data_IF_787944855446
#
_entry.id   IF_787944855446
#
_cell.length_a   1.000
_cell.length_b   1.000
_cell.length_c   1.000
_cell.angle_alpha   90.00
_cell.angle_beta   90.00
_cell.angle_gamma   90.00
#
_symmetry.space_group_name_H-M   'P 1'
#
loop_
_entity.id
_entity.type
_entity.pdbx_description
1 polymer ?
#
# COMPACT_ATOMS: atom_id res chain seq x y z
N UNK A 1 -1.17 -27.03 8.14
CA UNK A 1 0.24 -26.15 8.45
C UNK A 1 1.46 -26.79 9.15
N UNK A 2 2.27 -27.69 9.16
CA UNK A 2 3.10 -27.62 10.01
C UNK A 2 4.50 -26.67 10.33
N UNK A 3 4.31 -26.15 11.83
CA UNK A 3 5.05 -24.82 11.33
C UNK A 3 6.49 -25.32 11.93
N UNK A 4 7.25 -24.99 10.80
CA UNK A 4 8.57 -25.55 11.22
C UNK A 4 9.48 -24.45 12.25
N UNK A 5 9.73 -25.48 13.37
CA UNK A 5 10.11 -25.14 14.43
C UNK A 5 11.72 -24.38 14.80
N UNK A 6 12.26 -23.90 13.47
CA UNK A 6 13.44 -24.12 12.95
C UNK A 6 13.81 -22.77 13.19
N UNK A 7 12.88 -21.75 13.18
CA UNK A 7 13.02 -20.60 13.58
C UNK A 7 12.56 -19.59 14.43
N UNK A 8 11.70 -19.96 15.53
CA UNK A 8 11.81 -19.87 16.79
C UNK A 8 13.02 -19.47 17.70
N UNK A 9 13.64 -18.55 18.38
CA UNK A 9 14.41 -18.44 19.48
C UNK A 9 13.64 -19.63 20.33
N UNK A 10 15.19 -20.07 21.60
CA UNK A 10 14.97 -21.24 22.08
C UNK A 10 13.30 -20.69 23.09
N UNK A 11 13.73 -19.53 23.55
CA UNK A 11 12.63 -18.96 24.32
C UNK A 11 11.11 -18.97 23.93
N UNK A 12 11.24 -18.82 22.65
CA UNK A 12 9.78 -18.46 22.08
C UNK A 12 9.67 -19.80 21.76
N UNK A 13 10.13 -20.73 21.84
CA UNK A 13 10.03 -22.69 21.52
C UNK A 13 9.35 -22.87 22.86
N UNK A 14 10.18 -22.58 23.78
CA UNK A 14 9.52 -22.93 25.42
C UNK A 14 8.16 -22.37 25.83
N UNK A 15 7.98 -20.74 25.40
CA UNK A 15 7.00 -20.27 25.70
C UNK A 15 5.98 -20.60 24.97
N UNK A 16 5.68 -21.12 23.47
CA UNK A 16 5.06 -22.16 22.46
C UNK A 16 4.49 -23.29 23.19
N UNK A 17 5.49 -23.76 23.32
CA UNK A 17 5.00 -25.38 24.17
C UNK A 17 4.41 -25.55 25.31
N UNK A 18 4.60 -24.50 25.97
CA UNK A 18 3.94 -24.34 27.19
C UNK A 18 2.66 -23.80 27.37
N UNK A 19 2.05 -23.34 26.09
CA UNK A 19 0.88 -22.52 26.13
C UNK A 19 0.28 -23.92 25.49
N UNK A 20 0.70 -24.75 24.48
CA UNK A 20 0.09 -25.69 23.80
C UNK A 20 0.08 -26.54 24.92
N UNK A 21 0.51 -27.01 26.28
CA UNK A 21 0.63 -28.16 26.73
C UNK A 21 -0.28 -27.34 28.07
N UNK A 22 -0.90 -25.52 27.99
CA UNK A 22 -2.10 -25.56 28.85
C UNK A 22 -2.84 -26.00 28.37
N UNK A 23 -2.85 -25.86 26.52
CA UNK A 23 -4.81 -25.90 26.32
C UNK A 23 -5.63 -26.99 26.46
N UNK A 24 -6.43 -27.18 26.77
CA UNK A 24 -7.67 -28.60 27.49
C UNK A 24 -7.61 -29.46 26.15
N UNK A 25 -7.82 -30.89 26.49
CA UNK A 25 -7.31 -31.70 25.58
C UNK A 25 -8.73 -32.21 24.87
N UNK A 26 -9.09 -31.99 23.88
CA UNK A 26 -10.39 -32.81 23.27
C UNK A 26 -11.37 -31.76 22.74
N UNK A 27 -10.98 -30.58 22.98
CA UNK A 27 -11.26 -29.58 22.40
C UNK A 27 -10.83 -28.92 21.11
N UNK A 28 -11.91 -27.96 19.87
CA UNK A 28 -10.99 -27.45 18.74
C UNK A 28 -10.06 -25.93 19.25
N UNK A 29 -9.29 -25.99 18.81
CA UNK A 29 -8.27 -24.60 19.16
C UNK A 29 -8.14 -24.19 18.20
N UNK A 30 -7.79 -22.70 18.46
CA UNK A 30 -7.88 -21.61 17.41
C UNK A 30 -6.45 -20.87 17.59
N UNK A 31 -5.51 -21.01 16.92
CA UNK A 31 -4.39 -19.67 17.14
C UNK A 31 -5.04 -18.90 16.28
N UNK A 32 -4.94 -17.35 16.72
CA UNK A 32 -5.22 -15.90 15.93
C UNK A 32 -3.29 -14.96 16.12
N UNK A 33 -3.22 -15.04 14.99
CA UNK A 33 -2.07 -14.42 14.63
C UNK A 33 -2.46 -13.27 13.96
N UNK A 34 -1.73 -12.32 14.01
CA UNK A 34 -1.45 -10.82 13.50
C UNK A 34 -0.88 -10.94 12.22
N UNK A 35 -1.27 -10.77 10.98
CA UNK A 35 -0.80 -11.19 9.74
C UNK A 35 0.63 -10.04 9.54
N UNK A 36 0.09 -8.80 9.24
CA UNK A 36 1.52 -7.70 8.76
C UNK A 36 2.73 -7.63 10.03
N UNK A 37 3.88 -7.84 9.63
CA UNK A 37 5.09 -7.65 10.33
C UNK A 37 5.10 -9.05 11.25
N UNK A 38 4.19 -9.93 11.13
CA UNK A 38 4.12 -11.24 12.26
C UNK A 38 4.08 -12.45 11.35
N UNK A 39 3.29 -12.32 9.74
CA UNK A 39 3.39 -13.46 9.34
C UNK A 39 4.07 -13.44 8.06
N UNK A 40 3.99 -11.85 7.62
CA UNK A 40 3.99 -11.48 6.51
C UNK A 40 5.59 -10.45 6.68
N UNK A 41 6.03 -10.24 6.66
CA UNK A 41 7.51 -9.00 6.43
C UNK A 41 6.89 -8.03 5.22
N UNK A 42 6.69 -6.90 5.75
CA UNK A 42 5.80 -5.87 4.90
C UNK A 42 4.36 -5.61 5.48
N UNK A 43 3.71 -4.89 4.70
CA UNK A 43 1.97 -4.20 4.94
C UNK A 43 1.53 -4.74 3.58
N UNK A 44 0.56 -5.67 3.88
CA UNK A 44 -0.32 -6.13 3.03
C UNK A 44 -0.98 -4.92 1.83
N UNK A 45 -1.37 -4.12 2.71
CA UNK A 45 -2.64 -3.33 2.44
C UNK A 45 -1.44 -1.90 1.65
N UNK A 46 -0.07 -1.51 2.33
CA UNK A 46 0.56 -0.66 1.33
C UNK A 46 1.36 -1.37 -0.27
N UNK A 47 1.13 -2.58 0.08
CA UNK A 47 1.59 -3.09 -1.15
C UNK A 47 0.80 -3.25 -2.20
N UNK A 48 -0.26 -3.71 -1.58
CA UNK A 48 -1.75 -3.30 -2.87
C UNK A 48 -1.89 -2.21 -3.22
N UNK A 49 -1.82 -1.08 -2.46
CA UNK A 49 -1.71 0.14 -2.69
C UNK A 49 -0.70 0.86 -4.00
N UNK A 50 0.39 0.48 -3.82
CA UNK A 50 1.73 0.59 -4.12
C UNK A 50 1.13 -0.37 -5.67
N UNK A 51 0.23 -1.77 -5.88
CA UNK A 51 0.40 -2.14 -7.38
C UNK A 51 -1.04 -0.83 -7.67
N UNK A 52 -1.42 -0.74 -6.92
CA UNK A 52 -2.81 -0.06 -7.66
C UNK A 52 -2.33 1.71 -8.10
N UNK A 53 -1.13 1.99 -7.84
CA UNK A 53 -0.60 3.40 -7.95
C UNK A 53 0.34 2.77 -9.48
N UNK A 54 1.13 1.68 -9.13
CA UNK A 54 1.50 1.26 -10.70
C UNK A 54 0.45 1.08 -11.78
N UNK A 55 -0.44 0.04 -11.47
CA UNK A 55 -1.25 -0.23 -12.50
C UNK A 55 -2.77 0.80 -12.66
N UNK A 56 -2.35 2.14 -12.29
CA UNK A 56 -3.35 2.92 -11.75
C UNK A 56 -4.80 2.19 -11.84
N UNK A 57 -4.36 1.57 -11.29
CA UNK A 57 -6.45 0.76 -11.07
C UNK A 57 -7.12 1.73 -9.66
N UNK A 58 -7.45 2.55 -10.51
CA UNK A 58 -8.61 3.50 -9.53
C UNK A 58 -9.86 3.36 -10.17
N UNK A 59 -11.18 3.64 -9.30
CA UNK A 59 -12.30 3.48 -10.07
C UNK A 59 -12.92 5.48 -9.44
N UNK A 60 -12.34 6.24 -8.96
CA UNK A 60 -12.81 7.23 -8.95
C UNK A 60 -12.79 8.33 -9.64
N UNK A 61 -12.74 9.45 -10.00
CA UNK A 61 -12.70 10.23 -11.49
C UNK A 61 -12.18 11.24 -10.50
N UNK A 62 -11.21 11.70 -11.56
CA UNK A 62 -10.28 13.26 -10.99
C UNK A 62 -11.13 14.54 -10.37
N UNK A 63 -12.12 15.17 -10.23
CA UNK A 63 -12.74 15.93 -9.81
C UNK A 63 -12.85 15.12 -8.28
N UNK A 64 -12.81 14.11 -7.86
CA UNK A 64 -13.31 12.88 -6.68
C UNK A 64 -11.82 12.65 -5.84
N UNK A 65 -10.98 13.14 -6.44
CA UNK A 65 -9.64 12.85 -6.02
C UNK A 65 -9.10 13.68 -5.00
N UNK A 66 -9.81 14.99 -4.64
CA UNK A 66 -9.52 16.38 -3.46
C UNK A 66 -10.14 15.58 -2.45
N UNK A 67 -11.35 15.24 -2.54
CA UNK A 67 -12.30 14.63 -1.27
C UNK A 67 -11.83 13.53 -0.48
N UNK A 68 -11.27 12.59 -1.40
CA UNK A 68 -10.69 11.60 -1.10
C UNK A 68 -9.79 11.31 0.09
N UNK A 69 -8.65 12.72 0.03
CA UNK A 69 -7.57 13.31 0.73
C UNK A 69 -8.34 14.47 1.89
N UNK A 70 -9.28 15.03 1.95
CA UNK A 70 -10.05 15.86 2.63
C UNK A 70 -10.82 14.90 3.69
N UNK A 71 -11.36 14.17 3.54
CA UNK A 71 -12.29 13.82 4.62
C UNK A 71 -12.16 13.54 5.97
N UNK A 72 -11.37 13.53 6.26
CA UNK A 72 -11.30 13.49 7.98
C UNK A 72 -10.66 15.01 8.66
N UNK A 73 -10.28 15.81 7.91
CA UNK A 73 -9.07 16.48 8.58
C UNK A 73 -9.04 17.90 8.22
N UNK A 74 -9.67 18.63 7.09
CA UNK A 74 -10.01 19.70 6.21
C UNK A 74 -9.02 20.68 7.01
N UNK A 75 -9.38 20.74 8.43
CA UNK A 75 -8.65 22.05 8.93
C UNK A 75 -6.63 21.70 8.91
N UNK A 76 -6.53 20.63 8.99
CA UNK A 76 -4.68 19.89 9.01
C UNK A 76 -4.33 20.16 7.48
N UNK A 77 -5.13 20.73 6.66
CA UNK A 77 -4.32 20.44 5.19
C UNK A 77 -4.22 21.52 4.70
N UNK A 78 -4.02 22.79 5.37
CA UNK A 78 -3.44 23.83 5.30
C UNK A 78 -1.61 23.94 5.55
N UNK A 79 -1.25 23.04 6.37
CA UNK A 79 -0.60 23.04 6.91
C UNK A 79 0.81 22.67 6.18
N UNK A 80 2.05 23.77 6.00
CA UNK A 80 3.48 23.74 5.20
C UNK A 80 4.17 23.03 6.83
N UNK A 81 5.29 22.23 5.77
CA UNK A 81 6.01 21.88 6.73
C UNK A 81 7.12 20.84 5.33
N UNK A 82 8.26 21.90 5.56
CA UNK A 82 9.78 21.64 5.43
C UNK A 82 9.37 22.23 3.30
N UNK A 83 8.76 23.23 3.73
CA UNK A 83 8.11 23.74 2.22
C UNK A 83 7.91 23.42 1.26
N UNK A 84 7.19 22.24 1.08
CA UNK A 84 6.00 21.56 0.82
C UNK A 84 5.04 21.93 1.15
N UNK A 85 3.89 22.34 0.11
CA UNK A 85 2.20 22.56 0.51
C UNK A 85 1.80 21.42 0.45
N UNK A 86 0.95 20.70 1.09
CA UNK A 86 -0.27 19.85 0.86
C UNK A 86 -1.31 20.48 -0.10
N UNK A 87 -1.54 21.32 0.37
CA UNK A 87 -2.62 21.98 -1.05
C UNK A 87 -1.91 21.88 -2.45
N UNK A 88 -0.82 22.12 -2.47
CA UNK A 88 -0.06 22.58 -3.97
C UNK A 88 0.14 20.98 -4.40
N UNK A 89 0.91 20.17 -3.55
CA UNK A 89 0.77 18.47 -3.93
C UNK A 89 -0.45 17.96 -4.71
N UNK A 90 -1.18 18.31 -3.84
CA UNK A 90 -2.90 17.62 -4.15
C UNK A 90 -2.88 17.86 -5.58
N UNK A 91 -2.92 19.70 -5.94
CA UNK A 91 -3.47 20.09 -7.15
C UNK A 91 -2.28 19.57 -8.34
N UNK A 92 -1.64 19.00 -8.15
CA UNK A 92 -0.42 18.94 -8.79
C UNK A 92 -0.36 17.47 -9.19
N UNK A 93 -1.16 16.07 -8.28
CA UNK A 93 -1.58 15.32 -8.39
C UNK A 93 -2.90 15.24 -9.27
N UNK A 94 -3.70 16.25 -8.94
CA UNK A 94 -4.91 16.02 -9.65
C UNK A 94 -4.62 16.36 -10.87
N UNK A 95 -4.16 17.38 -11.73
CA UNK A 95 -3.26 17.61 -12.91
C UNK A 95 -3.27 16.32 -13.68
N UNK A 96 -1.98 15.69 -13.17
CA UNK A 96 -1.33 14.51 -13.36
C UNK A 96 -2.54 13.40 -13.58
N UNK A 97 -3.51 13.05 -12.49
CA UNK A 97 -4.34 12.60 -12.62
C UNK A 97 -5.51 12.33 -13.30
N UNK A 98 -5.83 13.47 -13.89
CA UNK A 98 -6.79 13.88 -14.94
C UNK A 98 -5.91 13.87 -16.75
N UNK A 99 -5.10 14.19 -16.51
CA UNK A 99 -4.61 14.02 -17.79
C UNK A 99 -4.22 12.09 -18.08
N UNK A 100 -3.44 11.55 -16.88
CA UNK A 100 -4.02 9.60 -17.47
C UNK A 100 -5.50 9.42 -17.34
N UNK A 101 -6.34 9.73 -16.79
CA UNK A 101 -7.59 9.39 -17.10
C UNK A 101 -8.33 9.91 -18.08
N UNK A 102 -7.96 11.25 -18.67
CA UNK A 102 -8.70 11.47 -20.53
C UNK A 102 -7.65 10.55 -21.34
N UNK A 103 -6.54 9.98 -20.92
CA UNK A 103 -5.82 9.00 -21.79
C UNK A 103 -6.21 7.75 -22.11
N UNK A 104 -7.35 7.73 -20.85
CA UNK A 104 -7.66 5.90 -20.77
C UNK A 104 -6.47 5.12 -19.74
N UNK A 105 -5.72 5.64 -19.13
CA UNK A 105 -4.69 4.46 -18.63
C UNK A 105 -5.32 4.12 -17.29
N UNK A 106 -6.30 5.15 -16.51
CA UNK A 106 -6.60 4.79 -15.34
C UNK A 106 -7.99 3.82 -15.79
N UNK A 107 -8.23 2.36 -15.14
CA UNK A 107 -9.18 1.54 -14.86
C UNK A 107 -9.56 0.86 -13.79
N UNK A 108 -10.69 0.80 -13.68
CA UNK A 108 -10.93 0.13 -12.42
C UNK A 108 -10.76 -1.68 -12.48
N UNK A 109 -10.44 -2.05 -13.90
CA UNK A 109 -10.62 -3.11 -14.41
C UNK A 109 -9.25 -4.20 -13.70
N UNK A 110 -9.29 -5.18 -13.03
CA UNK A 110 -8.12 -5.71 -12.13
C UNK A 110 -7.50 -6.21 -13.43
N UNK A 111 -7.79 -6.83 -14.77
CA UNK A 111 -7.04 -6.93 -15.82
C UNK A 111 -5.49 -5.92 -16.28
N UNK A 112 -5.87 -4.57 -15.42
CA UNK A 112 -4.68 -3.67 -15.54
C UNK A 112 -3.81 -4.53 -14.81
N UNK A 113 -3.68 -4.85 -13.87
CA UNK A 113 -2.71 -5.90 -13.35
C UNK A 113 -1.39 -6.80 -14.26
N UNK A 114 -2.08 -7.04 -15.17
CA UNK A 114 -1.47 -8.06 -16.58
C UNK A 114 -1.00 -7.54 -17.30
N UNK A 115 -1.43 -6.12 -17.68
CA UNK A 115 -1.16 -5.90 -18.69
C UNK A 115 0.34 -5.09 -18.86
N UNK A 116 1.18 -5.11 -19.72
CA UNK A 116 2.51 -4.48 -19.86
C UNK A 116 2.00 -3.17 -20.18
N UNK A 117 2.26 -1.76 -19.78
CA UNK A 117 1.65 -0.82 -19.82
C UNK A 117 2.51 -0.14 -20.77
N UNK A 118 1.93 0.40 -21.47
CA UNK A 118 2.92 1.45 -22.28
C UNK A 118 3.03 2.88 -21.59
N UNK A 119 2.02 3.07 -20.65
CA UNK A 119 1.71 4.71 -19.63
C UNK A 119 3.16 4.57 -18.68
N UNK A 120 3.61 3.56 -18.25
CA UNK A 120 4.50 3.03 -17.60
C UNK A 120 6.11 4.33 -17.73
N UNK A 121 6.29 4.36 -19.18
CA UNK A 121 7.17 5.33 -19.75
C UNK A 121 6.91 6.89 -19.76
N UNK A 122 5.80 6.89 -19.48
CA UNK A 122 5.32 7.96 -19.49
C UNK A 122 5.54 8.94 -18.59
N UNK A 123 5.93 10.68 -18.31
CA UNK A 123 7.05 11.44 -18.04
C UNK A 123 5.62 11.90 -16.55
N UNK A 124 4.05 11.75 -17.14
CA UNK A 124 3.15 12.31 -16.02
C UNK A 124 3.02 11.01 -15.17
N UNK A 125 3.15 10.34 -16.13
CA UNK A 125 2.95 8.81 -14.87
C UNK A 125 3.78 8.96 -13.67
N UNK A 126 4.97 9.09 -14.07
CA UNK A 126 6.37 8.89 -13.02
C UNK A 126 6.26 10.01 -12.32
N UNK A 127 5.61 10.96 -12.37
CA UNK A 127 5.35 12.21 -11.83
C UNK A 127 4.06 11.94 -10.74
N UNK A 128 3.04 11.83 -11.10
CA UNK A 128 1.94 11.01 -10.37
C UNK A 128 2.22 10.29 -9.32
N UNK A 129 3.25 9.25 -9.64
CA UNK A 129 3.49 8.38 -8.71
C UNK A 129 4.09 8.54 -7.98
N UNK A 130 5.05 9.35 -7.74
CA UNK A 130 6.27 9.91 -7.02
C UNK A 130 5.78 10.85 -6.17
N UNK A 131 4.32 11.84 -6.81
CA UNK A 131 3.88 12.93 -5.94
C UNK A 131 2.88 12.41 -4.94
N UNK A 132 2.18 10.95 -5.16
CA UNK A 132 1.50 10.47 -4.40
C UNK A 132 1.94 9.78 -3.56
N UNK A 133 3.18 8.87 -3.94
CA UNK A 133 4.02 8.46 -2.62
C UNK A 133 4.24 9.33 -1.31
N UNK A 134 5.11 10.40 -2.63
CA UNK A 134 5.41 11.44 -1.51
C UNK A 134 4.56 11.94 -0.88
N UNK A 135 2.98 12.06 -1.08
CA UNK A 135 1.75 12.76 -0.03
C UNK A 135 1.41 11.59 0.68
N UNK A 136 1.55 10.28 0.32
CA UNK A 136 1.01 9.43 1.80
C UNK A 136 2.50 9.47 2.51
N UNK A 137 3.59 9.64 2.10
CA UNK A 137 4.67 9.65 3.45
C UNK A 137 4.55 11.01 4.33
N UNK A 138 3.99 12.21 3.53
CA UNK A 138 3.97 13.26 4.39
C UNK A 138 2.73 13.17 5.54
N UNK A 139 1.71 12.53 4.92
CA UNK A 139 0.51 12.43 5.40
C UNK A 139 1.00 11.47 6.99
N UNK A 140 1.72 10.52 6.75
CA UNK A 140 1.84 9.57 7.51
C UNK A 140 2.92 10.12 8.51
N UNK A 141 4.13 11.05 8.21
CA UNK A 141 4.68 12.00 9.01
C UNK A 141 4.28 12.89 9.72
N UNK A 142 3.14 13.62 9.41
CA UNK A 142 2.17 14.87 10.15
C UNK A 142 1.57 14.42 11.31
N UNK A 143 0.68 13.11 10.50
CA UNK A 143 -0.52 12.93 10.97
C UNK A 143 -0.76 11.44 11.67
N UNK A 144 0.59 10.75 11.21
CA UNK A 144 0.45 9.48 11.81
C UNK A 144 -0.08 8.27 11.04
N UNK A 145 -0.15 7.08 11.34
CA UNK A 145 -0.14 5.69 10.69
C UNK A 145 -1.98 5.66 10.16
N UNK A 146 -2.92 6.23 11.24
CA UNK A 146 -4.15 6.11 11.40
C UNK A 146 -4.96 7.20 10.33
N UNK A 147 -4.28 8.34 9.86
CA UNK A 147 -4.70 9.27 8.55
C UNK A 147 -4.27 8.66 7.48
N UNK A 148 -2.80 7.81 7.71
CA UNK A 148 -2.12 7.45 6.48
C UNK A 148 -2.54 6.33 5.98
N UNK A 149 -3.44 5.04 6.79
CA UNK A 149 -4.57 3.95 6.47
C UNK A 149 -5.32 4.11 5.74
N UNK A 150 -6.31 5.82 6.64
CA UNK A 150 -7.53 5.98 6.44
C UNK A 150 -7.27 6.51 4.76
N UNK A 151 -6.46 7.09 4.10
CA UNK A 151 -6.09 7.75 2.73
C UNK A 151 -5.96 6.48 1.80
N UNK A 152 -5.20 5.24 2.20
CA UNK A 152 -4.81 4.06 1.52
C UNK A 152 -6.08 3.31 1.16
N UNK A 153 -7.23 3.41 2.51
CA UNK A 153 -8.53 2.87 2.22
C UNK A 153 -9.16 3.67 0.93
N UNK A 154 -9.06 4.71 1.37
CA UNK A 154 -10.01 5.64 0.76
C UNK A 154 -9.64 5.51 -0.99
N UNK A 155 -8.54 5.29 -1.23
CA UNK A 155 -8.22 4.94 -2.74
C UNK A 155 -8.75 4.10 -3.53
N UNK A 156 -9.32 3.14 -2.62
CA UNK A 156 -10.72 2.43 -2.97
C UNK A 156 -11.80 2.30 -3.36
N UNK A 157 -12.33 3.33 -2.83
CA UNK A 157 -13.57 4.37 -3.54
C UNK A 157 -14.05 4.15 -5.04
N UNK A 158 -15.34 3.62 -4.57
CA UNK A 158 -15.82 3.20 -6.12
C UNK A 158 -15.66 1.32 -6.50
N UNK A 159 -14.76 1.05 -5.90
CA UNK A 159 -14.51 -0.40 -6.07
C UNK A 159 -15.97 -1.58 -5.24
N UNK A 160 -16.32 -2.50 -5.45
CA UNK A 160 -17.14 -3.38 -4.66
C UNK A 160 -16.10 -4.60 -4.10
N UNK A 161 -16.44 -4.86 -3.23
CA UNK A 161 -16.24 -5.98 -2.45
C UNK A 161 -15.08 -7.24 -2.97
N UNK A 162 -15.94 -7.63 -4.27
CA UNK A 162 -15.56 -8.62 -5.02
C UNK A 162 -14.49 -8.14 -6.01
N UNK A 163 -14.43 -6.71 -6.36
CA UNK A 163 -13.25 -5.91 -7.16
C UNK A 163 -12.13 -6.49 -6.18
N UNK A 164 -12.27 -5.27 -4.89
CA UNK A 164 -11.05 -6.01 -3.84
C UNK A 164 -10.46 -6.76 -3.95
N UNK A 165 -11.39 -7.76 -3.16
CA UNK A 165 -10.48 -9.69 -3.30
C UNK A 165 -9.72 -9.66 -4.15
N UNK A 166 -10.38 -9.27 -5.94
CA UNK A 166 -9.33 -9.94 -7.17
C UNK A 166 -8.53 -8.68 -7.33
N UNK A 167 -8.53 -7.63 -6.67
CA UNK A 167 -7.28 -6.97 -6.91
C UNK A 167 -6.00 -7.79 -5.71
N UNK A 168 -6.71 -7.68 -4.61
CA UNK A 168 -5.56 -8.76 -3.40
C UNK A 168 -5.27 -9.54 -3.68
N UNK A 169 -6.06 -10.41 -4.26
CA UNK A 169 -5.49 -11.68 -4.81
C UNK A 169 -4.45 -11.22 -6.26
N UNK A 170 -4.40 -11.06 -6.71
CA UNK A 170 -3.76 -10.57 -8.20
C UNK A 170 -2.25 -9.79 -7.38
N UNK A 171 -2.20 -9.36 -6.62
CA UNK A 171 -1.38 -8.30 -5.87
C UNK A 171 -0.37 -9.53 -5.00
N UNK A 172 -1.49 -10.45 -3.76
CA UNK A 172 -0.65 -11.30 -3.49
C UNK A 172 0.28 -12.10 -4.51
N UNK A 173 -0.74 -12.57 -5.56
CA UNK A 173 0.47 -13.68 -6.39
C UNK A 173 1.30 -13.10 -7.53
N UNK A 174 1.25 -11.56 -7.34
CA UNK A 174 2.79 -11.23 -7.86
C UNK A 174 3.69 -11.08 -6.55
N UNK A 175 3.23 -11.00 -5.54
CA UNK A 175 4.59 -10.39 -4.63
C UNK A 175 4.92 -12.01 -4.18
N UNK A 176 4.42 -12.82 -3.86
CA UNK A 176 4.50 -14.01 -3.96
C UNK A 176 5.68 -14.80 -4.78
N UNK A 177 5.93 -14.07 -6.14
CA UNK A 177 7.01 -14.66 -7.00
C UNK A 177 8.25 -13.69 -7.01
N UNK A 178 7.98 -12.69 -6.24
CA UNK A 178 9.32 -12.13 -5.90
C UNK A 178 10.26 -12.60 -4.54
N UNK A 179 11.58 -12.21 -5.49
CA UNK A 179 12.55 -12.95 -4.35
C UNK A 179 12.93 -11.78 -3.66
N UNK A 180 12.07 -11.19 -2.27
CA UNK A 180 12.77 -10.16 -1.49
C UNK A 180 11.46 -8.73 -1.95
N UNK A 181 11.86 -7.98 -0.03
CA UNK A 181 11.44 -6.65 -0.49
C UNK A 181 12.57 -5.58 -1.45
N UNK A 182 11.82 -5.14 -2.49
CA UNK A 182 12.92 -4.18 -3.12
C UNK A 182 12.13 -2.78 -2.45
N UNK A 183 13.35 -2.10 -3.03
CA UNK A 183 13.40 -0.57 -1.69
C UNK A 183 13.41 0.22 -2.99
N UNK A 184 12.41 0.88 -3.64
CA UNK A 184 12.48 1.70 -4.70
C UNK A 184 12.35 3.20 -4.47
N UNK A 185 13.20 4.15 -5.38
CA UNK A 185 13.60 5.03 -4.98
C UNK A 185 13.38 6.34 -5.84
N UNK A 186 13.02 7.60 -5.90
CA UNK A 186 12.58 8.50 -7.15
C UNK A 186 12.70 9.39 -6.21
N UNK A 187 13.45 10.75 -7.38
CA UNK A 187 13.44 12.17 -6.98
C UNK A 187 12.14 12.80 -6.95
N UNK A 188 11.86 13.73 -5.94
CA UNK A 188 10.43 14.37 -6.20
C UNK A 188 11.01 15.59 -6.98
N UNK A 189 9.94 15.59 -8.44
CA UNK A 189 10.14 15.92 -9.43
C UNK A 189 10.23 17.67 -9.01
N UNK A 190 9.64 18.32 -7.96
CA UNK A 190 9.27 19.83 -8.10
C UNK A 190 10.43 19.97 -7.06
N UNK A 191 11.22 19.24 -6.14
CA UNK A 191 12.05 19.61 -5.32
C UNK A 191 13.40 18.95 -5.33
N UNK A 192 13.10 18.02 -5.64
CA UNK A 192 14.77 17.15 -6.26
C UNK A 192 14.91 15.81 -4.65
N UNK A 193 13.70 15.93 -3.66
CA UNK A 193 13.98 15.45 -2.80
C UNK A 193 14.45 14.17 -3.06
N UNK A 194 14.71 13.10 -2.40
CA UNK A 194 14.44 11.34 -2.71
C UNK A 194 13.27 11.13 -1.82
N UNK A 195 12.02 10.31 -2.51
CA UNK A 195 11.58 9.51 -1.67
C UNK A 195 11.82 8.19 -2.25
N UNK A 196 11.32 7.30 -1.19
CA UNK A 196 11.72 6.08 -1.00
C UNK A 196 10.42 4.88 -0.90
N UNK A 197 9.84 4.32 -1.20
CA UNK A 197 9.45 2.86 -0.61
C UNK A 197 9.48 1.60 -0.59
N UNK A 198 8.80 0.70 0.09
CA UNK A 198 9.01 -0.61 0.23
C UNK A 198 8.01 -1.00 -0.40
N UNK A 199 8.56 -2.47 -1.82
CA UNK A 199 7.70 -3.02 -2.81
C UNK A 199 8.10 -4.55 -2.22
N UNK A 200 6.70 -4.96 -2.05
CA UNK A 200 6.97 -6.64 -1.81
C UNK A 200 6.04 -7.09 -0.73
N UNK A 201 5.90 -8.18 -0.44
CA UNK A 201 5.11 -9.04 0.71
C UNK A 201 6.17 -10.81 0.71
N UNK A 202 7.13 -11.17 1.87
CA UNK A 202 7.77 -11.72 1.86
C UNK A 202 7.42 -12.70 3.86
N UNK A 203 6.71 -14.22 3.15
CA UNK A 203 6.26 -15.32 4.14
C UNK A 203 7.77 -15.23 5.43
N UNK A 204 8.06 -14.83 6.83
CA UNK A 204 8.78 -14.64 7.87
C UNK A 204 9.75 -16.28 8.03
N UNK A 205 8.98 -16.83 7.39
CA UNK A 205 9.55 -18.75 6.96
C UNK A 205 10.80 -18.60 5.76
N UNK A 206 10.66 -17.24 5.13
CA UNK A 206 12.12 -17.16 4.11
C UNK A 206 12.88 -16.48 4.20
N UNK A 207 12.87 -15.81 5.80
CA UNK A 207 13.86 -14.88 6.11
C UNK A 207 15.43 -15.79 7.24
#
# INVERSE_FOLDING_TARGET
MVMKENHFSPRAKEAFHDVLKSLPKGERQYVVSDCDGTLLFGDSQYVLTNDQIEYLNFAFKPEELTDIFKAENEDKWTMERNGISIPFLLEKIQEDYSYLYKRGYVSKDPKNFLRAASWQKDPIFIDFKIRLHHLLDKIYSLWGYEASAYIVYALFKGFTIEEYKTLSSLSHMRHSKMKGLLQRSYFYPDTNEKVSYLDGLHPIEEM
#
